data_IF_335590962012
#
_entry.id   IF_335590962012
#
_cell.length_a   1.000
_cell.length_b   1.000
_cell.length_c   1.000
_cell.angle_alpha   90.00
_cell.angle_beta   90.00
_cell.angle_gamma   90.00
#
_symmetry.space_group_name_H-M   'P 1'
#
loop_
_entity.id
_entity.type
_entity.pdbx_description
1 polymer ?
#
# COMPACT_ATOMS: atom_id res chain seq x y z
N UNK A 1 -16.27 -0.06 9.44
CA UNK A 1 -15.35 -0.84 10.59
C UNK A 1 -16.16 -1.58 10.57
N UNK A 2 -16.19 -3.21 10.45
CA UNK A 2 -17.08 -4.36 10.49
C UNK A 2 -17.96 -3.62 11.72
N UNK A 3 -19.25 -4.62 11.18
CA UNK A 3 -20.41 -4.28 12.53
C UNK A 3 -20.05 -4.46 13.40
N UNK A 4 -19.26 -5.66 13.80
CA UNK A 4 -18.82 -6.47 14.85
C UNK A 4 -17.84 -5.65 15.89
N UNK A 5 -17.07 -4.83 15.21
CA UNK A 5 -15.46 -4.10 15.44
C UNK A 5 -14.35 -5.19 15.66
N UNK A 6 -14.68 -6.47 14.83
CA UNK A 6 -13.43 -7.22 14.46
C UNK A 6 -12.41 -6.28 13.94
N UNK A 7 -11.25 -7.04 13.91
CA UNK A 7 -9.73 -6.66 13.27
C UNK A 7 -10.07 -7.37 12.49
N UNK A 8 -10.27 -8.09 11.93
CA UNK A 8 -9.92 -9.50 11.11
C UNK A 8 -10.70 -9.52 10.06
N UNK A 9 -11.38 -9.73 8.84
CA UNK A 9 -11.41 -9.82 7.65
C UNK A 9 -11.08 -10.34 6.62
N UNK A 10 -11.38 -10.82 5.47
CA UNK A 10 -10.48 -11.21 4.27
C UNK A 10 -10.56 -10.07 3.59
N UNK A 11 -9.46 -10.15 2.28
CA UNK A 11 -9.38 -8.72 1.43
C UNK A 11 -8.72 -9.50 0.46
N UNK A 12 -9.49 -9.96 -0.23
CA UNK A 12 -9.05 -10.74 -1.66
C UNK A 12 -7.99 -9.73 -2.59
N UNK A 13 -8.58 -8.19 -2.96
CA UNK A 13 -8.10 -7.49 -3.69
C UNK A 13 -6.77 -6.81 -3.38
N UNK A 14 -6.80 -7.40 -1.18
CA UNK A 14 -5.52 -6.42 -0.74
C UNK A 14 -4.46 -7.65 -0.44
N UNK A 15 -4.90 -9.36 -0.76
CA UNK A 15 -4.07 -9.99 -0.54
C UNK A 15 -3.45 -10.40 -1.95
N UNK A 16 -4.41 -10.13 -3.40
CA UNK A 16 -3.55 -10.38 -4.62
C UNK A 16 -2.25 -9.31 -5.12
N UNK A 17 -3.01 -8.41 -4.54
CA UNK A 17 -2.02 -6.84 -5.20
C UNK A 17 -2.39 -5.57 -4.28
N UNK A 18 -1.38 -6.13 -2.89
CA UNK A 18 -1.02 -5.70 -2.07
C UNK A 18 -0.25 -4.28 -2.13
N UNK A 19 0.77 -4.10 -2.76
CA UNK A 19 0.91 -2.52 -3.21
C UNK A 19 0.19 -2.03 -3.96
N UNK A 20 -0.93 -2.21 -4.86
CA UNK A 20 -1.21 -1.21 -6.02
C UNK A 20 -2.70 -1.11 -5.23
N UNK A 21 -3.29 -2.21 -4.54
CA UNK A 21 -4.55 -2.25 -3.56
C UNK A 21 -4.48 -0.76 -2.84
N UNK A 22 -3.40 -0.58 -2.12
CA UNK A 22 -2.88 0.45 -1.02
C UNK A 22 -2.56 1.92 -2.16
N UNK A 23 -2.09 1.68 -3.06
CA UNK A 23 -2.01 2.59 -4.14
C UNK A 23 -3.18 3.74 -4.67
N UNK A 24 -4.16 2.27 -5.10
CA UNK A 24 -5.91 2.93 -5.70
C UNK A 24 -6.61 3.48 -4.87
N UNK A 25 -6.28 2.95 -3.08
CA UNK A 25 -7.20 3.58 -1.91
C UNK A 25 -6.22 5.12 -2.02
N UNK A 26 -5.12 5.58 -1.94
CA UNK A 26 -4.23 6.42 -2.01
C UNK A 26 -3.74 6.48 -0.36
N UNK A 27 -3.40 5.14 -0.13
CA UNK A 27 -2.27 4.51 1.01
C UNK A 27 -1.20 5.10 0.74
N UNK A 28 -0.56 6.07 -0.27
CA UNK A 28 0.58 6.17 -0.82
C UNK A 28 1.81 5.76 0.19
N UNK A 29 2.29 6.09 1.26
CA UNK A 29 3.16 5.87 2.27
C UNK A 29 3.43 3.90 2.37
N UNK A 30 1.96 3.11 2.46
CA UNK A 30 1.80 1.96 2.53
C UNK A 30 2.30 1.20 1.83
N UNK A 31 1.70 2.00 0.50
CA UNK A 31 2.29 1.30 -1.07
C UNK A 31 3.50 1.46 -1.13
N UNK A 32 4.02 2.69 -0.93
CA UNK A 32 5.50 2.65 -1.03
C UNK A 32 6.28 1.87 -0.04
N UNK A 33 6.47 2.07 1.06
CA UNK A 33 6.60 0.96 1.74
C UNK A 33 6.54 -0.88 1.52
N UNK A 34 5.73 -1.32 0.98
CA UNK A 34 5.16 -2.42 0.86
C UNK A 34 6.14 -2.99 -0.40
N UNK A 35 6.18 -2.02 -1.55
CA UNK A 35 7.25 -1.84 -2.75
C UNK A 35 8.41 -1.93 -2.43
N UNK A 36 9.27 -1.02 -1.74
CA UNK A 36 10.62 -1.16 -0.61
C UNK A 36 11.10 -2.54 -0.38
N UNK A 37 9.96 -3.06 0.47
CA UNK A 37 10.51 -4.31 1.18
C UNK A 37 10.28 -5.15 0.12
N UNK A 38 9.89 -4.88 -1.08
CA UNK A 38 9.43 -6.13 -2.10
C UNK A 38 10.78 -6.69 -2.66
N UNK A 39 11.73 -5.52 -2.89
CA UNK A 39 13.45 -5.36 -3.24
C UNK A 39 13.92 -6.69 -2.43
N UNK A 40 13.35 -7.37 -1.22
CA UNK A 40 13.91 -8.60 -0.11
C UNK A 40 13.32 -9.66 -0.73
N UNK A 41 12.35 -10.08 -2.19
CA UNK A 41 12.33 -11.09 -2.63
C UNK A 41 13.56 -11.08 -3.58
N UNK A 42 14.45 -10.50 -4.11
CA UNK A 42 15.95 -11.00 -4.58
C UNK A 42 16.58 -11.41 -3.89
N UNK A 43 16.20 -11.91 -2.69
CA UNK A 43 17.23 -12.72 -1.31
C UNK A 43 15.78 -14.57 -1.66
N UNK A 44 16.87 -14.97 -1.98
CA UNK A 44 15.72 -16.69 -2.32
C UNK A 44 15.50 -16.90 -0.67
N UNK A 45 14.03 -17.85 -0.45
CA UNK A 45 13.54 -17.91 0.58
C UNK A 45 13.02 -16.76 1.90
N UNK A 46 14.31 -16.00 2.11
CA UNK A 46 13.57 -14.98 2.76
C UNK A 46 12.68 -14.12 2.28
N UNK A 47 12.95 -13.67 0.92
CA UNK A 47 11.97 -12.92 0.48
C UNK A 47 10.53 -13.86 -0.16
N UNK A 48 10.29 -14.98 -0.12
CA UNK A 48 9.62 -15.67 -0.08
C UNK A 48 8.54 -15.85 1.26
N UNK A 49 9.39 -15.84 2.18
CA UNK A 49 8.32 -16.41 3.74
C UNK A 49 8.07 -14.76 3.84
N UNK A 50 8.70 -13.83 3.44
CA UNK A 50 8.63 -12.11 4.18
C UNK A 50 7.28 -11.56 3.04
N UNK A 51 7.21 -12.49 2.10
CA UNK A 51 5.93 -11.93 0.62
C UNK A 51 4.95 -12.98 1.37
N UNK A 52 5.01 -13.96 1.79
CA UNK A 52 3.92 -15.04 2.67
C UNK A 52 3.16 -14.13 3.81
N UNK A 53 4.23 -13.28 4.45
CA UNK A 53 3.70 -12.66 5.39
C UNK A 53 2.71 -11.51 5.22
N UNK A 54 3.53 -10.89 4.32
CA UNK A 54 2.80 -9.62 4.34
C UNK A 54 1.49 -9.92 3.21
N UNK A 55 1.48 -11.00 2.11
CA UNK A 55 0.41 -11.25 1.34
C UNK A 55 -1.11 -11.58 2.34
N UNK A 56 -0.62 -12.50 3.06
CA UNK A 56 -1.83 -13.45 4.45
C UNK A 56 -2.28 -12.04 4.95
N UNK A 57 -1.33 -11.22 6.13
CA UNK A 57 -1.41 -10.42 6.76
C UNK A 57 -2.17 -9.14 6.16
N UNK A 58 -1.71 -8.39 4.64
CA UNK A 58 -2.57 -7.58 4.25
C UNK A 58 -4.27 -7.72 3.92
N UNK A 59 -3.84 -9.27 3.53
CA UNK A 59 -5.23 -10.06 3.03
C UNK A 59 -6.41 -10.07 4.36
N UNK A 60 -5.50 -10.67 5.59
CA UNK A 60 -6.44 -10.27 6.56
C UNK A 60 -7.03 -9.50 7.47
N UNK A 61 -5.78 -8.14 7.63
CA UNK A 61 -6.09 -7.15 8.10
C UNK A 61 -6.63 -5.80 7.53
N UNK A 62 -6.50 -6.18 6.08
CA UNK A 62 -6.54 -4.68 4.83
C UNK A 62 -7.66 -4.04 4.84
N UNK A 63 -8.43 -4.43 5.32
CA UNK A 63 -9.75 -3.51 5.10
C UNK A 63 -10.00 -3.27 6.74
N UNK A 64 -9.24 -3.26 7.68
CA UNK A 64 -9.04 -2.73 9.22
C UNK A 64 -8.11 -1.24 9.05
N UNK A 65 -7.13 -1.83 8.12
CA UNK A 65 -5.74 -1.57 8.04
C UNK A 65 -6.32 0.44 7.35
N UNK A 66 -7.37 -0.05 6.57
CA UNK A 66 -7.57 1.10 5.70
C UNK A 66 -8.62 1.74 5.92
N UNK A 67 -9.43 1.48 7.21
CA UNK A 67 -10.73 1.76 7.98
C UNK A 67 -9.56 3.06 9.07
N UNK A 68 -8.83 2.40 9.27
CA UNK A 68 -7.92 3.49 10.38
C UNK A 68 -7.28 4.22 9.79
N UNK A 69 -6.65 4.44 8.34
CA UNK A 69 -6.12 5.39 7.68
C UNK A 69 -7.03 6.29 7.48
N UNK A 70 -8.38 6.00 7.15
CA UNK A 70 -9.20 6.71 6.23
C UNK A 70 -10.06 7.75 7.91
N UNK A 71 -10.03 7.11 9.27
CA UNK A 71 -10.77 7.50 10.30
C UNK A 71 -9.28 8.84 10.54
N UNK A 72 -8.07 8.39 10.69
CA UNK A 72 -6.95 9.17 10.76
C UNK A 72 -7.13 10.56 9.84
N UNK A 73 -7.46 10.28 8.73
CA UNK A 73 -7.61 11.04 7.83
C UNK A 73 -8.17 12.13 8.13
N UNK A 74 -9.76 11.53 8.08
CA UNK A 74 -10.63 12.21 8.49
C UNK A 74 -10.63 13.27 9.97
N UNK A 75 -10.30 12.70 10.85
CA UNK A 75 -9.80 13.34 11.72
C UNK A 75 -9.26 14.66 12.24
N UNK A 76 -7.56 14.01 10.84
CA UNK A 76 -6.91 15.41 10.76
C UNK A 76 -7.67 16.34 9.95
N UNK A 77 -8.62 15.83 8.76
CA UNK A 77 -9.24 17.31 7.76
C UNK A 77 -10.60 17.28 9.26
N UNK A 78 -10.72 17.19 9.73
CA UNK A 78 -12.36 17.39 10.73
C UNK A 78 -11.09 18.93 11.82
N UNK A 79 -9.97 18.59 11.97
CA UNK A 79 -9.25 19.25 13.05
C UNK A 79 -8.70 20.82 12.19
N UNK A 80 -8.75 20.37 10.94
CA UNK A 80 -8.15 21.65 10.11
C UNK A 80 -9.39 22.45 9.75
N UNK A 81 -10.52 21.91 9.20
CA UNK A 81 -12.25 22.83 9.09
C UNK A 81 -13.02 22.75 9.26
N UNK A 82 -12.86 22.04 10.60
CA UNK A 82 -13.97 22.00 11.98
C UNK A 82 -15.07 21.11 11.17
N UNK A 83 -16.44 21.20 11.85
CA UNK A 83 -17.34 20.91 11.27
C UNK A 83 -18.07 21.24 10.25
N UNK A 84 -18.96 20.83 9.41
CA UNK A 84 -20.10 21.33 8.14
C UNK A 84 -19.39 21.44 6.99
N UNK A 85 -20.11 21.81 6.06
CA UNK A 85 -19.64 22.27 4.13
C UNK A 85 -18.31 22.03 4.35
N UNK A 86 -17.62 22.55 4.63
CA UNK A 86 -16.19 23.07 4.19
C UNK A 86 -15.23 21.35 4.54
N UNK A 87 -15.38 20.97 6.18
CA UNK A 87 -14.80 19.19 5.70
C UNK A 87 -15.64 18.14 5.21
N UNK A 88 -16.76 18.30 4.47
CA UNK A 88 -17.42 17.38 3.33
C UNK A 88 -16.99 17.55 2.68
N UNK A 89 -16.75 18.95 2.01
CA UNK A 89 -15.87 19.60 0.29
C UNK A 89 -14.09 18.83 0.89
N UNK A 90 -13.85 19.12 1.78
CA UNK A 90 -12.28 18.62 2.02
C UNK A 90 -12.42 16.83 1.81
N UNK A 91 -13.12 16.34 2.47
CA UNK A 91 -13.13 15.25 2.62
C UNK A 91 -13.29 14.65 1.20
N UNK A 92 -14.25 15.27 0.20
CA UNK A 92 -14.40 14.38 -1.21
C UNK A 92 -13.35 15.11 -1.90
N UNK A 93 -12.84 15.63 -1.88
CA UNK A 93 -11.58 16.06 -2.84
C UNK A 93 -10.43 15.09 -1.92
N UNK A 94 -10.12 14.81 -1.23
CA UNK A 94 -9.20 14.50 -0.38
C UNK A 94 -9.06 12.79 -0.55
N UNK A 95 -10.36 12.04 -0.28
CA UNK A 95 -11.09 11.07 -0.37
C UNK A 95 -10.99 10.16 -1.66
N UNK A 96 -11.87 8.98 -1.88
CA UNK A 96 -12.18 8.43 -2.86
C UNK A 96 -10.50 7.69 -3.37
N UNK A 97 -10.69 6.72 -4.83
CA UNK A 97 -9.64 6.06 -5.28
C UNK A 97 -8.79 7.20 -6.06
N UNK A 98 -7.50 6.48 -6.98
CA UNK A 98 -6.87 6.75 -7.97
C UNK A 98 -6.29 5.67 -9.01
N UNK A 99 -6.77 5.81 -10.38
CA UNK A 99 -6.19 4.55 -10.59
C UNK A 99 -5.04 5.12 -11.42
N UNK A 100 -5.08 6.63 -11.59
CA UNK A 100 -3.40 7.13 -12.11
C UNK A 100 -2.20 6.60 -11.04
N UNK A 101 -2.78 6.46 -10.18
CA UNK A 101 -1.84 6.03 -8.54
C UNK A 101 -1.39 4.64 -8.76
N UNK A 102 -2.02 3.55 -9.62
CA UNK A 102 -1.69 2.54 -10.06
C UNK A 102 -0.70 2.25 -10.85
N UNK A 103 -1.05 3.26 -12.11
CA UNK A 103 -0.27 3.43 -13.03
C UNK A 103 1.17 3.67 -12.69
N UNK A 104 0.76 4.87 -12.01
CA UNK A 104 2.18 5.37 -11.43
C UNK A 104 3.21 4.90 -10.46
N UNK A 105 2.89 3.58 -9.77
CA UNK A 105 3.43 2.43 -9.17
C UNK A 105 4.05 1.26 -9.76
N UNK A 106 3.12 1.14 -10.77
CA UNK A 106 3.99 0.21 -11.56
C UNK A 106 4.87 0.18 -12.33
N UNK A 107 4.88 1.90 -12.80
CA UNK A 107 6.19 1.93 -13.35
C UNK A 107 7.34 2.08 -12.44
N UNK A 108 6.86 2.56 -11.01
CA UNK A 108 7.65 2.61 -10.11
C UNK A 108 8.07 1.30 -9.90
N UNK A 109 7.50 0.68 -9.59
CA UNK A 109 7.68 -0.48 -9.38
C UNK A 109 9.21 -1.35 -10.04
N UNK A 110 9.00 -1.14 -11.65
CA UNK A 110 9.68 -1.74 -12.64
C UNK A 110 11.04 -1.17 -12.81
N UNK A 111 11.00 0.16 -12.42
CA UNK A 111 12.24 1.21 -12.42
C UNK A 111 13.07 0.89 -11.08
N UNK A 112 12.48 0.31 -9.88
CA UNK A 112 12.55 -0.18 -8.36
C UNK A 112 13.37 -1.63 -8.71
N UNK A 113 12.64 -2.45 -9.69
CA UNK A 113 13.34 -3.68 -9.68
C UNK A 113 14.15 -4.04 -10.66
N UNK A 114 14.52 -3.10 -11.78
CA UNK A 114 15.63 -2.77 -12.68
C UNK A 114 16.71 -2.10 -11.84
N UNK A 115 16.66 -1.25 -10.94
CA UNK A 115 17.79 -0.65 -10.59
C UNK A 115 18.10 -1.53 -9.32
N UNK A 116 17.65 -2.34 -8.53
CA UNK A 116 18.20 -3.44 -7.57
C UNK A 116 18.59 -4.55 -8.71
N UNK A 117 18.04 -5.36 -9.66
CA UNK A 117 18.60 -6.16 -10.37
C UNK A 117 20.26 -5.67 -11.17
N UNK A 118 20.56 -4.16 -11.53
CA UNK A 118 21.21 -3.33 -11.70
C UNK A 118 22.09 -3.81 -11.17
N UNK A 119 21.91 -3.23 -9.61
CA UNK A 119 23.23 -3.31 -8.36
C UNK A 119 23.35 -4.64 -8.03
N UNK A 120 22.51 -5.68 -7.97
CA UNK A 120 22.96 -7.25 -7.38
C UNK A 120 24.07 -7.47 -8.90
N UNK A 121 24.49 -6.84 -10.18
CA UNK A 121 25.05 -7.19 -10.72
C UNK A 121 26.45 -6.83 -10.65
N UNK A 122 26.22 -5.53 -10.63
CA UNK A 122 27.37 -4.63 -10.20
C UNK A 122 28.28 -5.50 -9.41
N UNK A 123 27.77 -5.99 -7.98
CA UNK A 123 28.41 -6.71 -6.79
C UNK A 123 28.56 -7.75 -7.47
N UNK A 124 27.80 -8.65 -8.02
CA UNK A 124 28.69 -9.83 -8.50
C UNK A 124 29.17 -10.17 -9.73
N UNK A 125 29.19 -9.15 -10.66
CA UNK A 125 30.23 -9.51 -11.69
C UNK A 125 29.34 -10.18 -12.93
N UNK A 126 27.82 -10.39 -12.65
CA UNK A 126 27.02 -10.65 -13.77
C UNK A 126 26.80 -9.78 -14.78
N UNK A 127 26.97 -10.28 -15.91
CA UNK A 127 26.34 -9.49 -16.91
C UNK A 127 24.83 -9.34 -17.30
N UNK A 128 24.23 -8.29 -17.34
CA UNK A 128 23.16 -7.68 -17.16
C UNK A 128 22.03 -7.17 -18.60
#
# INVERSE_FOLDING_TARGET
>A
MAATGSKTSWNWAAFSFVTLWMAYRKMYLYAFITMVISVLNFIPIIGFIFSLIIWFGVGIFGNYLYGKFTYEKLTALKLAYGDGEALKQAAILNGGTSVLSVFLFILLGFFIGFMAILSLSLIYGLRV
#
